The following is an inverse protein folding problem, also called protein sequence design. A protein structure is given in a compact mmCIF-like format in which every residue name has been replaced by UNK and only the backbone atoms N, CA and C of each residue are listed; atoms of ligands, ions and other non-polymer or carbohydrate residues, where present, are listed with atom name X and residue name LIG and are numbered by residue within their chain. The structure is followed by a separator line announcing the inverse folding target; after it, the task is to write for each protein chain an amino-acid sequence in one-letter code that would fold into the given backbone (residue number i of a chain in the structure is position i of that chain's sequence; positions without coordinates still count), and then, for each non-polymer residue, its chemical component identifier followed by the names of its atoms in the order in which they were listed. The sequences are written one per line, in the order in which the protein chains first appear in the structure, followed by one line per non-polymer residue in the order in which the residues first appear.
data_IF_770366967784
#
_entry.id   IF_770366967784
#
_cell.length_a   1.000
_cell.length_b   1.000
_cell.length_c   1.000
_cell.angle_alpha   90.00
_cell.angle_beta   90.00
_cell.angle_gamma   90.00
#
_symmetry.space_group_name_H-M   'P 1'
#
loop_
_entity.id
_entity.type
_entity.pdbx_description
1 polymer ?
#
# COMPACT_ATOMS: atom_id res chain seq x y z
N UNK A 1 5.85 -11.83 -14.38
CA UNK A 1 7.04 -11.41 -13.30
C UNK A 1 8.14 -11.48 -13.97
N UNK A 2 8.84 -12.46 -14.58
CA UNK A 2 10.51 -12.66 -15.55
C UNK A 2 10.58 -11.12 -15.66
N UNK A 3 9.88 -10.73 -16.87
CA UNK A 3 10.14 -9.97 -17.21
C UNK A 3 10.56 -8.49 -16.44
N UNK A 4 10.08 -8.46 -15.37
CA UNK A 4 10.77 -7.12 -14.14
C UNK A 4 12.24 -7.69 -13.59
N UNK A 5 12.17 -9.31 -13.32
CA UNK A 5 13.36 -9.42 -12.95
C UNK A 5 14.68 -8.83 -13.85
N UNK A 6 14.70 -9.51 -15.11
CA UNK A 6 15.53 -9.46 -16.35
C UNK A 6 15.93 -7.82 -16.52
N UNK A 7 14.97 -7.14 -16.76
CA UNK A 7 14.69 -5.66 -17.14
C UNK A 7 15.60 -5.14 -15.46
N UNK A 8 15.28 -5.08 -14.54
CA UNK A 8 16.43 -4.74 -13.29
C UNK A 8 17.52 -5.85 -13.25
N UNK A 9 17.92 -6.50 -13.50
CA UNK A 9 19.06 -7.34 -13.88
C UNK A 9 19.87 -6.63 -14.99
N UNK A 10 19.32 -6.41 -16.10
CA UNK A 10 20.23 -5.45 -17.56
C UNK A 10 20.54 -3.63 -16.43
N UNK A 11 19.35 -3.36 -16.03
CA UNK A 11 19.44 -1.70 -15.70
C UNK A 11 20.42 -1.82 -14.57
N UNK A 12 20.81 -2.73 -13.97
CA UNK A 12 21.42 -2.98 -12.35
C UNK A 12 23.03 -3.22 -12.85
N UNK A 13 22.98 -4.29 -13.89
CA UNK A 13 24.45 -4.39 -14.19
C UNK A 13 24.95 -3.24 -14.75
N UNK A 14 23.90 -2.43 -16.16
CA UNK A 14 24.37 -0.98 -16.80
C UNK A 14 25.01 -0.30 -15.63
N UNK A 15 24.44 -0.26 -14.57
CA UNK A 15 24.77 1.11 -13.27
C UNK A 15 26.46 0.23 -12.49
N UNK A 16 26.81 -0.63 -12.83
CA UNK A 16 27.89 -1.68 -11.85
C UNK A 16 27.49 -1.95 -10.16
N UNK A 17 25.74 -2.33 -10.09
CA UNK A 17 25.40 -2.94 -9.41
C UNK A 17 26.04 -4.20 -8.85
N UNK A 18 25.88 -4.55 -7.52
CA UNK A 18 27.03 -6.30 -7.80
C UNK A 18 25.60 -7.16 -8.34
N UNK A 19 25.76 -8.21 -8.44
CA UNK A 19 24.81 -9.09 -9.02
C UNK A 19 23.97 -9.49 -7.76
N UNK A 20 24.82 -9.81 -6.64
CA UNK A 20 23.61 -10.44 -5.70
C UNK A 20 22.96 -9.59 -5.08
N UNK A 21 23.37 -8.44 -5.15
CA UNK A 21 22.39 -7.22 -4.75
C UNK A 21 20.81 -7.16 -6.22
N UNK A 22 21.31 -7.20 -7.14
CA UNK A 22 20.83 -7.27 -8.41
C UNK A 22 19.71 -8.26 -8.33
N UNK A 23 19.89 -9.91 -8.04
CA UNK A 23 19.04 -10.68 -7.50
C UNK A 23 18.20 -10.38 -6.55
N UNK A 24 18.82 -9.98 -5.44
CA UNK A 24 17.95 -9.50 -4.11
C UNK A 24 16.55 -8.50 -4.44
N UNK A 25 17.11 -7.55 -5.29
CA UNK A 25 16.02 -6.74 -5.35
C UNK A 25 15.17 -7.53 -6.62
N UNK A 26 15.53 -8.33 -7.27
CA UNK A 26 15.11 -9.11 -7.73
C UNK A 26 13.42 -10.06 -7.26
N UNK A 27 14.06 -10.15 -6.43
CA UNK A 27 13.14 -11.30 -5.74
C UNK A 27 12.40 -10.24 -4.73
N UNK A 28 12.65 -9.22 -4.26
CA UNK A 28 12.06 -8.18 -3.52
C UNK A 28 10.95 -7.83 -4.56
N UNK A 29 11.36 -6.81 -5.19
CA UNK A 29 10.04 -6.82 -6.55
C UNK A 29 9.18 -7.94 -6.79
N UNK A 30 9.23 -9.26 -7.14
CA UNK A 30 8.64 -10.33 -7.21
C UNK A 30 7.70 -10.37 -6.19
N UNK A 31 8.18 -10.00 -5.10
CA UNK A 31 7.12 -10.86 -3.68
C UNK A 31 6.60 -9.51 -3.30
N UNK A 32 6.94 -8.30 -3.75
CA UNK A 32 5.86 -7.12 -3.63
C UNK A 32 4.51 -6.70 -4.48
N UNK A 33 5.36 -7.46 -6.04
CA UNK A 33 4.22 -7.59 -6.48
C UNK A 33 3.12 -8.42 -6.37
N UNK A 34 3.40 -9.55 -5.92
CA UNK A 34 2.12 -10.75 -5.71
C UNK A 34 1.95 -10.17 -4.01
N UNK A 35 1.86 -9.81 -3.32
CA UNK A 35 1.52 -8.95 -1.92
C UNK A 35 0.99 -7.84 -2.53
N UNK A 36 1.47 -7.29 -3.50
CA UNK A 36 0.08 -6.14 -4.46
C UNK A 36 -1.31 -6.95 -5.13
N UNK A 37 -0.87 -8.24 -5.57
CA UNK A 37 -1.62 -8.34 -6.76
C UNK A 37 -3.04 -8.72 -4.93
N UNK A 38 -2.55 -9.83 -4.10
CA UNK A 38 -3.29 -9.88 -2.93
C UNK A 38 -4.54 -9.33 -2.20
N UNK A 39 -3.34 -8.23 -2.03
CA UNK A 39 -4.17 -6.41 -1.80
C UNK A 39 -5.15 -6.49 -2.46
N UNK A 40 -5.14 -5.95 -4.11
CA UNK A 40 -6.14 -6.09 -4.79
C UNK A 40 -7.13 -6.99 -5.10
N UNK A 41 -7.24 -8.27 -5.14
CA UNK A 41 -7.81 -9.22 -4.56
C UNK A 41 -8.88 -8.87 -3.24
N UNK A 42 -8.35 -8.71 -2.38
CA UNK A 42 -8.95 -8.29 -0.85
C UNK A 42 -9.90 -7.18 -1.00
N UNK A 43 -9.29 -6.17 -1.39
CA UNK A 43 -10.01 -4.86 -2.18
C UNK A 43 -10.88 -5.27 -2.68
N UNK A 44 -11.30 -5.79 -3.82
CA UNK A 44 -12.38 -6.27 -4.60
C UNK A 44 -13.53 -7.07 -4.15
N UNK A 45 -12.64 -7.95 -2.84
CA UNK A 45 -13.86 -9.01 -2.22
C UNK A 45 -14.48 -7.83 -0.51
N UNK A 46 -13.74 -6.84 -0.63
CA UNK A 46 -13.93 -5.91 0.32
C UNK A 46 -15.32 -5.41 -0.01
N UNK A 47 -15.38 -4.99 -1.42
CA UNK A 47 -16.82 -3.99 -1.78
C UNK A 47 -17.98 -4.77 -1.72
N UNK A 48 -17.55 -6.45 -1.65
CA UNK A 48 -19.21 -7.08 -1.63
C UNK A 48 -19.40 -7.23 0.26
N UNK A 49 -18.61 -7.24 0.87
CA UNK A 49 -18.75 -7.32 2.82
C UNK A 49 -19.36 -6.35 3.57
N UNK A 50 -19.64 -6.53 4.35
CA UNK A 50 -19.88 -5.10 5.21
C UNK A 50 -19.78 -5.19 6.65
N UNK A 51 -19.03 -6.57 6.70
CA UNK A 51 -18.19 -6.71 8.05
C UNK A 51 -16.92 -6.49 7.94
N UNK A 52 -16.11 -5.79 7.41
CA UNK A 52 -14.63 -5.54 7.80
C UNK A 52 -13.96 -4.72 9.09
N UNK A 53 -12.82 -5.27 9.14
CA UNK A 53 -12.68 -4.11 10.71
C UNK A 53 -11.50 -3.48 10.43
N UNK A 54 -11.09 -2.52 10.96
CA UNK A 54 -9.97 -1.71 10.18
C UNK A 54 -8.43 -2.40 10.03
N UNK A 55 -8.41 -3.28 10.97
CA UNK A 55 -7.37 -4.21 10.79
C UNK A 55 -7.56 -5.37 9.59
N UNK A 56 -8.32 -5.77 9.23
CA UNK A 56 -8.59 -5.77 7.96
C UNK A 56 -8.22 -5.22 7.07
N UNK A 57 -9.13 -3.80 6.69
CA UNK A 57 -8.73 -2.88 5.81
C UNK A 57 -7.47 -2.29 5.99
N UNK A 58 -6.75 -2.56 7.10
CA UNK A 58 -5.38 -1.60 7.04
C UNK A 58 -4.19 -2.76 6.71
N UNK A 59 -4.71 -4.19 7.05
CA UNK A 59 -3.90 -5.73 6.18
C UNK A 59 -3.73 -5.60 5.03
N UNK A 60 -5.15 -4.80 4.16
CA UNK A 60 -5.26 -4.82 2.60
C UNK A 60 -4.45 -3.74 2.12
N UNK A 61 -4.68 -2.80 2.50
CA UNK A 61 -4.06 -1.39 2.02
C UNK A 61 -2.42 -1.48 2.55
N UNK A 62 -1.80 -2.45 3.26
CA UNK A 62 -0.52 -1.88 3.41
C UNK A 62 0.07 -3.41 2.07
N UNK A 63 -0.55 -4.22 1.64
CA UNK A 63 -0.65 -5.35 0.36
C UNK A 63 -0.76 -4.13 -0.88
N UNK A 64 -1.98 -3.80 -1.70
CA UNK A 64 -2.26 -3.11 -2.69
C UNK A 64 -1.21 -1.89 -2.53
N UNK A 65 -0.58 -1.25 -1.66
CA UNK A 65 -0.32 0.71 -1.75
C UNK A 65 0.78 0.30 -1.20
N UNK A 66 0.95 -0.37 -0.04
CA UNK A 66 2.44 -0.66 0.76
C UNK A 66 3.45 -1.08 0.20
N UNK A 67 2.56 -2.41 -0.02
CA UNK A 67 4.05 -3.17 -0.69
C UNK A 67 4.96 -2.63 -1.62
N UNK A 68 4.27 -1.77 -2.70
CA UNK A 68 5.44 -1.57 -3.70
C UNK A 68 5.86 0.24 -2.75
N UNK A 69 5.61 0.28 -2.01
CA UNK A 69 6.36 1.85 -1.47
C UNK A 69 7.50 1.13 -0.38
N UNK A 70 7.34 0.26 0.51
CA UNK A 70 7.78 -0.75 1.51
C UNK A 70 9.24 -1.06 0.31
N UNK A 71 9.09 -1.83 -0.66
CA UNK A 71 9.66 -2.17 -1.91
C UNK A 71 10.62 -1.26 -2.09
N UNK A 72 10.25 0.34 -2.82
CA UNK A 72 11.13 0.69 -3.36
C UNK A 72 11.75 1.64 -2.56
N UNK A 73 11.49 1.53 -0.95
CA UNK A 73 12.80 2.38 -0.20
C UNK A 73 13.34 1.21 0.29
N UNK A 74 13.35 0.12 0.47
CA UNK A 74 14.12 -1.07 0.83
C UNK A 74 15.15 -1.16 -0.32
N UNK A 75 14.92 -1.32 -1.63
CA UNK A 75 15.74 -1.23 -1.91
C UNK A 75 16.53 0.11 -2.45
N UNK A 76 16.32 1.13 -2.48
CA UNK A 76 17.55 2.28 -1.87
C UNK A 76 18.14 2.16 -0.95
N UNK A 77 17.62 1.60 0.05
CA UNK A 77 18.43 1.27 1.17
C UNK A 77 19.72 0.21 0.88
N UNK A 78 18.80 -0.73 0.10
CA UNK A 78 19.89 -2.25 0.05
C UNK A 78 21.13 -1.67 -1.41
N UNK A 79 20.74 -0.82 -1.98
CA UNK A 79 21.83 -0.21 -3.37
C UNK A 79 23.09 0.49 -2.45
N UNK A 80 22.21 1.46 -1.18
CA UNK A 80 23.39 2.38 -0.35
C UNK A 80 23.90 1.70 0.30
N UNK A 81 23.79 0.13 1.12
CA UNK A 81 24.81 0.15 2.20
C UNK A 81 24.46 -1.73 2.37
N UNK A 82 25.57 -1.85 2.99
CA UNK A 82 25.93 -3.15 3.33
C UNK A 82 25.36 -3.60 4.72
N UNK A 83 24.41 -2.59 5.41
CA UNK A 83 24.05 -2.71 6.30
C UNK A 83 22.58 -3.32 6.80
N UNK A 84 22.42 -4.40 7.05
CA UNK A 84 21.28 -4.95 7.11
C UNK A 84 20.34 -4.76 7.84
N UNK A 85 20.75 -3.67 9.29
CA UNK A 85 20.01 -2.95 9.89
C UNK A 85 18.96 -1.90 9.87
N UNK A 86 20.47 -0.84 9.12
CA UNK A 86 19.86 0.07 8.39
C UNK A 86 18.20 -0.56 6.97
N UNK A 87 18.80 -1.23 6.24
CA UNK A 87 18.26 -2.17 5.18
C UNK A 87 16.71 -2.23 6.43
N UNK A 88 16.99 -2.96 6.87
CA UNK A 88 15.46 -3.49 7.33
C UNK A 88 14.48 -2.17 8.19
N UNK A 89 15.20 -1.35 8.46
CA UNK A 89 14.80 -0.33 9.19
C UNK A 89 14.26 0.63 8.05
N UNK A 90 14.41 0.52 6.57
CA UNK A 90 14.25 1.49 6.03
C UNK A 90 12.65 0.64 5.52
N UNK A 91 12.71 -1.16 5.17
CA UNK A 91 11.82 -1.58 4.85
C UNK A 91 10.38 -1.12 6.17
N UNK A 92 10.67 -0.80 7.17
CA UNK A 92 9.49 -1.26 8.32
C UNK A 92 9.40 0.98 8.24
N UNK A 93 10.09 1.63 7.55
CA UNK A 93 9.31 2.50 7.55
C UNK A 93 8.91 2.70 6.43
N UNK A 94 8.95 2.05 5.36
CA UNK A 94 8.22 2.09 4.36
C UNK A 94 6.72 1.45 4.44
N UNK A 95 6.88 0.53 5.40
CA UNK A 95 5.49 0.03 5.70
C UNK A 95 4.55 0.87 6.20
N UNK A 96 5.21 1.69 7.30
CA UNK A 96 4.19 2.28 8.02
C UNK A 96 3.91 3.73 6.87
N UNK A 97 4.80 4.34 6.39
CA UNK A 97 4.49 5.17 5.12
C UNK A 97 3.81 4.75 4.43
N UNK A 98 3.37 3.66 3.75
CA UNK A 98 2.25 3.28 2.74
C UNK A 98 1.19 3.20 3.60
N UNK A 99 0.60 2.36 4.71
CA UNK A 99 -0.51 2.88 5.57
C UNK A 99 -0.99 4.19 5.57
N UNK A 100 0.26 4.92 5.98
CA UNK A 100 -0.48 6.60 6.26
C UNK A 100 -0.95 7.34 4.89
N UNK A 101 0.00 6.71 4.08
CA UNK A 101 -0.14 7.57 2.76
C UNK A 101 -1.90 6.71 2.38
N UNK A 102 -2.20 5.91 2.70
CA UNK A 102 -3.31 5.32 1.94
C UNK A 102 -4.80 6.21 2.65
N UNK A 103 -4.21 5.92 4.06
CA UNK A 103 -5.16 6.84 5.33
C UNK A 103 -5.21 7.83 4.58
N UNK A 104 -4.08 8.90 4.62
CA UNK A 104 -4.48 10.09 4.35
C UNK A 104 -5.52 10.47 2.64
N UNK A 105 -4.80 9.71 1.84
CA UNK A 105 -5.38 9.82 0.27
C UNK A 105 -7.09 9.30 0.53
N UNK A 106 -7.65 8.42 1.31
CA UNK A 106 -9.21 8.43 1.65
C UNK A 106 -9.31 9.51 2.34
N UNK A 107 -9.19 9.80 3.57
CA UNK A 107 -9.39 11.31 3.59
C UNK A 107 -9.93 12.38 3.35
N UNK A 108 -8.78 12.71 2.44
CA UNK A 108 -8.65 13.58 1.07
C UNK A 108 -10.07 12.79 0.28
N UNK A 109 -10.26 12.24 -0.24
CA UNK A 109 -11.28 11.30 -1.19
C UNK A 109 -12.70 11.87 -0.45
N UNK A 110 -12.63 12.28 1.00
CA UNK A 110 -13.72 12.33 1.02
C UNK A 110 -13.78 14.14 1.94
N UNK A 111 -13.21 14.61 2.43
CA UNK A 111 -12.98 15.59 3.29
C UNK A 111 -11.75 16.13 2.47
N UNK A 112 -11.45 16.09 1.52
CA UNK A 112 -10.18 17.38 1.04
C UNK A 112 -11.17 17.99 0.00
N UNK A 113 -10.15 19.45 0.12
CA UNK A 113 -10.79 20.76 -1.11
C UNK A 113 -11.00 20.28 -2.16
N UNK A 114 -11.73 20.54 -3.09
CA UNK A 114 -11.35 20.14 -4.42
C UNK A 114 -11.10 21.44 -5.44
N UNK A 115 -10.21 22.45 -4.72
CA UNK A 115 -9.81 23.56 -5.46
C UNK A 115 -7.59 23.02 -5.30
N UNK A 116 -7.97 21.76 -4.08
CA UNK A 116 -6.51 21.50 -4.01
C UNK A 116 -6.26 20.35 -4.48
N UNK A 117 -7.03 19.42 -4.47
CA UNK A 117 -7.10 17.73 -4.54
C UNK A 117 -7.69 17.80 -6.47
N UNK A 118 -8.06 18.27 -7.17
CA UNK A 118 -8.30 18.76 -8.53
C UNK A 118 -9.65 17.24 -8.89
N UNK A 119 -10.11 16.66 -7.70
CA UNK A 119 -11.39 16.05 -7.74
C UNK A 119 -12.35 16.70 -7.07
N UNK A 120 -13.75 16.07 -7.52
CA UNK A 120 -14.56 16.49 -6.66
C UNK A 120 -14.53 15.03 -5.63
N UNK A 121 -14.91 16.08 -4.25
CA UNK A 121 -14.67 15.50 -2.86
C UNK A 121 -15.55 14.51 -2.14
N UNK A 122 -16.88 14.25 -3.19
CA UNK A 122 -18.43 13.73 -2.76
C UNK A 122 -18.29 11.76 -3.18
N UNK A 123 -17.41 11.92 -4.64
CA UNK A 123 -17.36 10.69 -5.50
C UNK A 123 -17.29 9.73 -4.61
N UNK A 124 -16.08 9.31 -3.67
CA UNK A 124 -15.97 8.16 -2.29
C UNK A 124 -17.57 7.61 -1.92
N UNK A 125 -18.16 8.85 -1.10
CA UNK A 125 -19.30 8.35 -0.71
C UNK A 125 -20.13 7.88 -1.66
N UNK A 126 -20.15 8.43 -3.14
CA UNK A 126 -21.37 8.39 -3.89
C UNK A 126 -21.02 6.84 -4.48
N UNK A 127 -19.62 6.44 -4.31
CA UNK A 127 -19.37 5.14 -4.90
C UNK A 127 -19.25 4.10 -3.74
N UNK A 128 -19.73 4.58 -2.50
CA UNK A 128 -20.02 3.75 -1.29
C UNK A 128 -18.84 2.92 -1.00
N UNK A 129 -17.45 3.71 -1.27
CA UNK A 129 -16.18 3.57 -1.19
C UNK A 129 -15.65 2.75 0.15
N UNK A 130 -15.52 1.76 0.79
CA UNK A 130 -14.98 0.99 2.00
C UNK A 130 -13.67 1.73 2.51
N UNK A 131 -13.50 3.03 2.25
CA UNK A 131 -12.34 4.00 2.70
C UNK A 131 -12.14 3.80 4.24
N UNK A 132 -11.12 3.92 4.50
CA UNK A 132 -10.73 3.81 6.15
C UNK A 132 -11.72 4.72 7.11
N UNK A 133 -12.05 5.78 6.60
CA UNK A 133 -12.56 6.51 7.46
C UNK A 133 -14.37 5.99 8.00
N UNK A 134 -14.67 5.59 6.94
CA UNK A 134 -16.09 4.89 6.59
C UNK A 134 -16.20 3.28 7.62
N UNK A 135 -14.72 2.51 7.11
CA UNK A 135 -15.00 1.47 8.15
C UNK A 135 -14.79 1.61 9.21
N UNK A 136 -13.40 2.14 10.03
CA UNK A 136 -13.57 2.93 11.36
C UNK A 136 -15.15 2.76 11.58
N UNK A 137 -15.74 3.97 11.35
CA UNK A 137 -16.98 4.42 11.60
C UNK A 137 -18.11 3.12 11.73
N UNK A 138 -17.93 2.28 11.13
CA UNK A 138 -18.84 1.02 11.18
C UNK A 138 -18.75 0.37 11.61
N UNK A 139 -17.37 0.08 12.19
CA UNK A 139 -16.82 -0.83 13.81
C UNK A 139 -17.21 0.29 14.99
N UNK A 140 -17.55 1.20 15.16
CA UNK A 140 -17.14 2.55 16.23
C UNK A 140 -19.07 2.65 16.75
N UNK A 141 -19.27 2.39 15.46
CA UNK A 141 -21.04 3.05 15.31
C UNK A 141 -21.62 2.06 17.01
N UNK A 142 -21.60 2.52 17.94
CA UNK A 142 -22.67 1.59 18.67
C UNK A 142 -23.85 1.86 18.36
N UNK A 143 -24.67 0.26 18.18
CA UNK A 143 -26.00 -0.08 18.09
C UNK A 143 -27.34 0.99 17.34
N UNK A 144 -27.36 1.31 16.37
CA UNK A 144 -27.96 2.28 15.93
C UNK A 144 -29.69 2.31 16.51
N UNK A 145 -29.57 3.95 16.96
CA UNK A 145 -30.97 4.09 18.11
C UNK A 145 -32.26 3.45 17.75
N UNK A 146 -32.64 2.24 18.24
CA UNK A 146 -33.90 1.55 17.82
C UNK A 146 -35.02 2.89 17.54
N UNK A 147 -35.34 3.38 16.19
CA UNK A 147 -36.41 3.97 15.74
C UNK A 147 -37.72 3.41 16.68
N UNK A 148 -38.07 4.27 17.42
CA UNK A 148 -39.66 4.27 17.77
C UNK A 148 -40.23 4.64 16.66
#
# INVERSE_FOLDING_TARGET
MQAVGDITALMGMEKGVPVNVVLRVSEILTESYLEMIEGQCLDLRFETRTDISSDDYLGMVARKTGALLRSSVHIGALIATDDEHITQAFSEFGDHIGRAFQIRDDYLGIWGDAAETGKSNDNDIRRRKKSFPVVYGFEHASERPKTN
#
